data_IF_311554186300
#
_entry.id   IF_311554186300
#
_cell.length_a   1.000
_cell.length_b   1.000
_cell.length_c   1.000
_cell.angle_alpha   90.00
_cell.angle_beta   90.00
_cell.angle_gamma   90.00
#
_symmetry.space_group_name_H-M   'P 1'
#
loop_
_entity.id
_entity.type
_entity.pdbx_description
1 polymer ?
#
# COMPACT_ATOMS: atom_id res chain seq x y z
N UNK A 1 -0.91 -11.63 -28.16
CA UNK A 1 -1.49 -10.11 -27.32
C UNK A 1 -2.67 -10.03 -28.81
N UNK A 2 -3.59 -9.31 -27.96
CA UNK A 2 -5.14 -8.32 -28.41
C UNK A 2 -4.52 -7.32 -28.98
N UNK A 3 -5.25 -6.91 -29.89
CA UNK A 3 -5.49 -5.60 -30.44
C UNK A 3 -5.62 -4.40 -29.24
N UNK A 4 -6.57 -4.77 -28.15
CA UNK A 4 -6.28 -4.06 -27.10
C UNK A 4 -5.47 -3.37 -26.16
N UNK A 5 -4.15 -4.44 -26.32
CA UNK A 5 -3.22 -4.54 -25.41
C UNK A 5 -2.05 -4.05 -26.26
N UNK A 6 -1.97 -3.94 -27.45
CA UNK A 6 -1.05 -3.29 -28.62
C UNK A 6 -1.69 -2.18 -28.38
N UNK A 7 -2.66 -0.97 -28.40
CA UNK A 7 -3.09 0.09 -27.62
C UNK A 7 -2.53 0.76 -26.70
N UNK A 8 -2.67 -0.14 -25.77
CA UNK A 8 -2.45 0.33 -24.32
C UNK A 8 -1.29 0.69 -23.94
N UNK A 9 0.23 -0.37 -24.47
CA UNK A 9 1.46 -0.06 -24.94
C UNK A 9 1.58 0.94 -25.98
N UNK A 10 1.35 1.25 -27.18
CA UNK A 10 1.45 2.41 -27.53
C UNK A 10 0.77 4.08 -26.94
N UNK A 11 0.33 3.85 -25.90
CA UNK A 11 -0.53 5.27 -25.80
C UNK A 11 0.01 5.59 -24.45
N UNK A 12 0.39 4.52 -23.33
CA UNK A 12 0.93 4.56 -22.02
C UNK A 12 2.48 3.59 -22.22
N UNK A 13 3.24 4.15 -22.94
CA UNK A 13 5.01 3.19 -23.32
C UNK A 13 5.49 3.50 -21.72
N UNK A 14 5.78 2.50 -21.42
CA UNK A 14 6.65 2.09 -19.96
C UNK A 14 5.99 2.13 -18.70
N UNK A 15 5.01 2.46 -18.80
CA UNK A 15 3.84 2.45 -17.77
C UNK A 15 2.81 1.09 -17.49
N UNK A 16 2.91 0.11 -18.68
CA UNK A 16 2.07 -1.17 -18.55
C UNK A 16 2.79 -2.00 -18.08
N UNK A 17 2.61 -3.08 -17.18
CA UNK A 17 2.74 -4.12 -16.44
C UNK A 17 2.32 -5.52 -16.80
N UNK A 18 3.12 -6.44 -17.47
CA UNK A 18 2.16 -7.69 -17.38
C UNK A 18 1.90 -8.40 -16.03
N UNK A 19 0.92 -8.79 -16.22
CA UNK A 19 0.23 -8.97 -14.73
C UNK A 19 0.77 -10.94 -14.65
N UNK A 20 0.79 -11.17 -15.30
CA UNK A 20 1.02 -13.35 -15.38
C UNK A 20 2.58 -13.30 -15.19
N UNK A 21 3.34 -12.03 -15.17
CA UNK A 21 4.61 -11.73 -15.03
C UNK A 21 4.99 -12.09 -13.36
N UNK A 22 4.00 -11.03 -12.67
CA UNK A 22 4.04 -10.54 -11.52
C UNK A 22 3.54 -11.60 -10.40
N UNK A 23 2.70 -12.71 -11.16
CA UNK A 23 2.44 -14.04 -10.76
C UNK A 23 3.68 -15.06 -10.54
N UNK A 24 4.50 -14.98 -11.55
CA UNK A 24 5.70 -15.77 -11.66
C UNK A 24 6.43 -15.79 -10.38
N UNK A 25 6.70 -13.85 -9.99
CA UNK A 25 7.66 -13.25 -8.97
C UNK A 25 7.36 -13.61 -7.74
N UNK A 26 6.32 -12.96 -7.45
CA UNK A 26 5.70 -13.29 -6.05
C UNK A 26 5.57 -14.25 -5.27
N UNK A 27 6.14 -15.46 -5.95
CA UNK A 27 6.31 -16.73 -4.68
C UNK A 27 7.78 -16.58 -4.12
N UNK A 28 7.59 -16.42 -3.28
CA UNK A 28 8.59 -16.08 -1.91
C UNK A 28 9.09 -14.79 -1.31
N UNK A 29 8.43 -13.93 -2.28
CA UNK A 29 8.77 -12.38 -1.55
C UNK A 29 7.55 -11.82 -0.85
N UNK A 30 7.92 -11.55 0.49
CA UNK A 30 7.17 -10.85 0.93
C UNK A 30 6.57 -9.18 0.88
N UNK A 31 6.61 -8.97 -0.40
CA UNK A 31 6.30 -7.59 -0.57
C UNK A 31 5.59 -7.04 -1.06
N UNK A 32 4.45 -6.32 -1.45
CA UNK A 32 3.17 -5.79 -2.17
C UNK A 32 3.27 -5.61 -3.49
N UNK A 33 2.08 -6.05 -4.24
CA UNK A 33 2.33 -6.35 -5.47
C UNK A 33 2.93 -5.14 -6.24
N UNK A 34 1.96 -4.24 -5.93
CA UNK A 34 2.61 -2.74 -6.62
C UNK A 34 4.17 -2.49 -6.50
N UNK A 35 4.48 -3.01 -5.90
CA UNK A 35 6.27 -3.22 -5.16
C UNK A 35 6.96 -3.87 -6.69
N UNK A 36 6.32 -5.54 -6.94
CA UNK A 36 6.99 -6.16 -7.97
C UNK A 36 6.39 -5.66 -9.50
N UNK A 37 5.25 -4.79 -9.41
CA UNK A 37 4.55 -4.30 -11.00
C UNK A 37 6.13 -3.09 -10.95
N UNK A 38 6.05 -2.11 -10.16
CA UNK A 38 7.46 -1.39 -10.31
C UNK A 38 8.54 -1.56 -11.27
N UNK A 39 8.95 -2.90 -10.44
CA UNK A 39 10.31 -3.62 -10.47
C UNK A 39 10.49 -4.24 -12.05
N UNK A 40 8.99 -5.04 -12.40
CA UNK A 40 8.52 -5.28 -13.78
C UNK A 40 8.50 -4.17 -14.61
N UNK A 41 7.92 -3.27 -14.15
CA UNK A 41 8.10 -2.16 -15.24
C UNK A 41 9.11 -1.20 -15.73
N UNK A 42 9.91 -1.52 -14.74
CA UNK A 42 11.49 -1.11 -15.14
C UNK A 42 12.09 -2.03 -15.89
N UNK A 43 11.88 -2.91 -15.71
CA UNK A 43 13.04 -4.20 -16.57
C UNK A 43 12.07 -5.20 -17.80
N UNK A 44 11.12 -5.16 -17.59
CA UNK A 44 10.14 -5.85 -18.52
C UNK A 44 9.43 -5.40 -18.75
N UNK A 45 8.90 -3.89 -19.04
CA UNK A 45 7.72 -2.92 -19.81
C UNK A 45 8.38 -3.08 -21.91
N UNK A 46 7.91 -4.05 -21.75
CA UNK A 46 8.20 -4.31 -22.99
C UNK A 46 7.64 -6.13 -23.69
N UNK A 47 7.49 -6.21 -24.98
CA UNK A 47 6.65 -7.05 -25.43
C UNK A 47 7.54 -7.99 -26.37
N UNK A 48 8.72 -7.75 -26.01
CA UNK A 48 9.86 -8.81 -26.77
C UNK A 48 10.04 -9.91 -25.92
N UNK A 49 9.79 -11.18 -26.07
CA UNK A 49 9.82 -12.29 -25.09
C UNK A 49 11.18 -12.11 -24.45
N UNK A 50 12.30 -12.64 -25.53
CA UNK A 50 13.60 -12.40 -25.03
C UNK A 50 14.26 -11.31 -24.06
N UNK A 51 13.55 -10.34 -24.35
CA UNK A 51 14.19 -9.02 -23.01
C UNK A 51 13.30 -9.50 -21.61
N UNK A 52 11.70 -9.99 -22.00
CA UNK A 52 11.12 -10.31 -20.85
C UNK A 52 12.12 -10.98 -19.97
N UNK A 53 12.20 -12.21 -20.28
CA UNK A 53 13.07 -13.44 -20.09
C UNK A 53 14.23 -12.84 -18.95
N UNK A 54 15.50 -11.95 -20.31
CA UNK A 54 16.26 -11.33 -19.72
C UNK A 54 15.98 -10.26 -18.35
N UNK A 55 15.01 -9.45 -18.53
CA UNK A 55 14.37 -8.55 -17.17
C UNK A 55 13.98 -9.56 -16.17
N UNK A 56 13.22 -10.41 -16.14
CA UNK A 56 12.51 -11.58 -15.25
C UNK A 56 14.10 -12.15 -14.14
N UNK A 57 15.14 -12.37 -15.13
CA UNK A 57 16.44 -12.68 -14.18
C UNK A 57 16.92 -11.84 -13.14
N UNK A 58 16.73 -10.82 -13.74
CA UNK A 58 17.64 -9.18 -13.25
C UNK A 58 16.41 -8.65 -11.86
N UNK A 59 14.87 -9.29 -12.49
CA UNK A 59 14.64 -8.51 -10.94
C UNK A 59 13.81 -9.54 -9.78
N UNK A 60 14.51 -11.06 -10.23
CA UNK A 60 14.68 -12.15 -9.25
C UNK A 60 15.75 -11.97 -8.65
N UNK A 61 16.57 -11.37 -9.43
CA UNK A 61 18.31 -11.31 -8.42
C UNK A 61 17.79 -9.96 -7.74
N UNK A 62 17.56 -8.70 -8.04
CA UNK A 62 17.01 -7.74 -6.98
C UNK A 62 16.58 -8.31 -6.06
N UNK A 63 15.09 -8.98 -6.33
CA UNK A 63 14.44 -9.63 -5.15
C UNK A 63 15.03 -10.47 -4.04
N UNK A 64 15.81 -11.65 -4.64
CA UNK A 64 16.40 -12.48 -3.70
C UNK A 64 17.66 -11.71 -3.11
N UNK A 65 18.34 -10.71 -3.59
CA UNK A 65 18.94 -9.81 -2.47
C UNK A 65 18.62 -8.70 -1.89
N UNK A 66 17.99 -7.87 -2.06
CA UNK A 66 17.54 -6.43 -1.33
C UNK A 66 16.16 -6.72 -0.75
N UNK A 67 15.62 -7.84 -1.11
CA UNK A 67 14.30 -8.11 -0.36
C UNK A 67 14.97 -9.01 1.07
N UNK A 68 14.42 -8.42 2.24
CA UNK A 68 14.90 -9.01 3.42
C UNK A 68 13.56 -9.53 4.11
N UNK A 69 13.38 -10.84 5.01
CA UNK A 69 12.20 -10.75 5.67
C UNK A 69 12.67 -10.46 7.50
N UNK A 70 11.76 -9.61 8.15
CA UNK A 70 11.87 -8.78 9.40
C UNK A 70 12.95 -10.33 10.55
N UNK A 71 12.55 -11.45 10.24
CA UNK A 71 13.29 -12.48 10.35
C UNK A 71 14.97 -12.60 10.00
N UNK A 72 15.69 -12.00 9.08
CA UNK A 72 16.57 -12.29 8.50
C UNK A 72 17.44 -10.04 8.86
N UNK A 73 16.93 -9.92 9.48
CA UNK A 73 16.80 -8.06 10.15
C UNK A 73 18.78 -8.45 10.57
N UNK A 74 19.10 -9.26 11.21
CA UNK A 74 20.19 -9.13 11.96
C UNK A 74 21.80 -9.59 10.78
N UNK A 75 21.01 -10.16 9.70
CA UNK A 75 21.83 -10.50 8.53
C UNK A 75 21.81 -9.36 7.89
N UNK A 76 20.76 -8.87 7.38
CA UNK A 76 20.92 -7.92 6.97
C UNK A 76 21.85 -6.53 7.44
N UNK A 77 21.72 -6.18 8.65
CA UNK A 77 22.64 -5.57 9.65
C UNK A 77 24.11 -5.48 9.36
N UNK A 78 24.48 -7.31 9.49
CA UNK A 78 25.70 -8.43 9.34
C UNK A 78 26.17 -7.47 7.44
N UNK A 79 25.63 -7.65 6.88
CA UNK A 79 25.83 -7.75 5.53
C UNK A 79 26.10 -5.64 5.05
N UNK A 80 25.59 -4.89 5.61
CA UNK A 80 26.04 -3.37 5.49
C UNK A 80 27.20 -3.26 6.22
N UNK A 81 27.04 -3.81 7.57
CA UNK A 81 28.72 -3.50 8.13
C UNK A 81 29.82 -4.44 7.66
N UNK A 82 29.78 -5.52 6.97
CA UNK A 82 31.15 -5.73 6.29
C UNK A 82 31.34 -5.88 4.83
N UNK A 83 30.13 -4.94 4.37
CA UNK A 83 30.50 -4.77 2.92
C UNK A 83 30.57 -2.67 3.00
N UNK A 84 30.17 -2.12 4.03
CA UNK A 84 30.51 -1.12 4.16
C UNK A 84 29.16 -0.20 3.63
N UNK A 85 28.50 -0.49 2.42
CA UNK A 85 27.21 -0.52 1.76
C UNK A 85 25.92 -1.40 1.46
N UNK A 86 25.00 -1.24 1.62
CA UNK A 86 24.37 -2.63 0.89
C UNK A 86 22.68 -1.66 0.74
N UNK A 87 22.17 -1.89 -0.74
CA UNK A 87 20.55 -1.58 -0.70
C UNK A 87 19.33 -2.81 -0.70
N UNK A 88 18.98 -2.47 -0.06
CA UNK A 88 17.13 -3.01 0.24
C UNK A 88 16.61 -2.32 -0.10
N UNK A 89 15.79 -3.34 -0.27
CA UNK A 89 14.09 -2.90 -0.79
C UNK A 89 13.01 -2.79 0.99
N UNK A 90 13.17 -2.03 1.19
CA UNK A 90 12.30 -2.02 2.60
C UNK A 90 11.49 -0.42 2.48
N UNK A 91 9.91 -0.78 3.70
CA UNK A 91 9.30 0.09 3.95
C UNK A 91 9.96 1.28 5.31
N UNK A 92 10.18 2.16 4.54
CA UNK A 92 10.99 3.57 5.45
C UNK A 92 9.65 4.42 5.87
N UNK A 93 9.80 4.64 7.47
CA UNK A 93 8.99 5.90 8.08
C UNK A 93 9.98 6.95 8.24
N UNK A 94 9.54 7.44 9.11
CA UNK A 94 10.79 8.54 9.50
C UNK A 94 9.77 9.03 10.78
N UNK A 95 10.34 9.72 11.85
CA UNK A 95 9.80 10.46 12.63
C UNK A 95 10.79 11.67 13.35
N UNK A 96 10.24 12.70 13.43
CA UNK A 96 11.02 14.00 14.16
C UNK A 96 10.87 13.58 15.50
N UNK A 97 11.82 13.93 16.38
CA UNK A 97 12.68 13.30 17.63
C UNK A 97 13.04 14.57 18.27
N UNK A 98 11.84 15.70 18.68
CA UNK A 98 12.27 16.91 18.77
C UNK A 98 12.84 17.42 19.94
N UNK A 99 13.41 16.18 21.04
CA UNK A 99 14.62 16.27 22.22
C UNK A 99 15.85 16.05 21.61
N UNK A 100 16.32 16.14 20.66
CA UNK A 100 17.00 15.50 19.54
C UNK A 100 17.63 16.63 18.59
N UNK A 101 16.60 17.59 18.11
CA UNK A 101 16.26 17.76 16.79
C UNK A 101 16.44 17.34 15.59
N UNK A 102 15.93 16.23 15.20
CA UNK A 102 16.28 15.04 15.08
C UNK A 102 15.41 14.27 13.90
N UNK A 103 15.54 14.19 12.81
CA UNK A 103 14.78 13.14 12.22
C UNK A 103 15.31 11.88 12.07
N UNK A 104 14.74 10.59 12.49
CA UNK A 104 15.16 9.13 12.41
C UNK A 104 14.13 8.28 11.80
N UNK A 105 15.11 7.79 10.61
CA UNK A 105 14.31 7.10 9.62
C UNK A 105 14.16 5.25 10.64
N UNK A 106 13.06 4.69 10.45
CA UNK A 106 12.38 3.54 10.43
C UNK A 106 12.31 2.68 9.44
N UNK A 107 13.25 1.47 9.38
CA UNK A 107 13.47 0.70 8.41
C UNK A 107 12.33 -1.16 9.08
N UNK A 108 11.14 -1.29 8.33
CA UNK A 108 10.53 -2.23 8.60
C UNK A 108 11.20 -3.74 8.88
N UNK A 109 11.48 -3.97 7.70
CA UNK A 109 12.55 -5.30 7.49
C UNK A 109 13.30 -5.43 8.12
N UNK A 110 14.12 -4.12 7.87
CA UNK A 110 15.20 -4.16 8.47
C UNK A 110 15.66 -4.29 9.78
N UNK A 111 14.17 -3.67 10.45
CA UNK A 111 14.37 -3.68 12.36
C UNK A 111 15.18 -3.22 12.65
N UNK A 112 15.05 -1.85 12.52
CA UNK A 112 15.74 -0.51 13.19
C UNK A 112 15.14 0.49 12.90
N UNK A 113 14.65 1.53 14.11
CA UNK A 113 14.28 2.83 14.45
C UNK A 113 15.09 3.85 14.24
N UNK A 114 16.06 3.77 14.25
CA UNK A 114 17.27 4.75 14.74
C UNK A 114 17.99 5.02 13.46
N UNK A 115 17.94 5.00 12.15
CA UNK A 115 18.44 5.00 11.08
C UNK A 115 18.88 6.56 10.95
N UNK A 116 20.09 7.12 10.46
CA UNK A 116 20.05 8.36 10.10
C UNK A 116 20.10 8.73 8.77
N UNK A 117 18.90 9.88 8.75
CA UNK A 117 18.66 10.21 6.70
C UNK A 117 18.66 11.54 6.96
N UNK A 118 18.62 12.04 5.58
CA UNK A 118 19.19 12.95 5.41
C UNK A 118 17.61 13.65 4.60
N UNK A 119 17.96 14.87 5.48
CA UNK A 119 16.68 15.92 5.34
C UNK A 119 16.06 16.18 4.19
N UNK A 120 16.72 16.48 3.12
CA UNK A 120 16.17 16.92 1.85
C UNK A 120 14.87 15.48 1.20
N UNK A 121 15.39 14.33 1.69
CA UNK A 121 14.46 13.50 1.48
C UNK A 121 13.06 13.30 2.08
N UNK A 122 13.14 14.11 3.20
CA UNK A 122 11.86 14.51 3.92
C UNK A 122 11.29 15.66 3.39
N UNK A 123 11.51 16.83 3.09
CA UNK A 123 10.82 17.98 1.88
C UNK A 123 10.64 16.98 0.45
N UNK A 124 11.37 16.18 0.16
CA UNK A 124 11.22 15.52 -1.36
C UNK A 124 9.85 14.70 -1.09
N UNK A 125 9.48 13.82 0.14
CA UNK A 125 8.53 12.51 -0.03
C UNK A 125 8.17 12.79 1.69
N UNK A 126 6.71 14.12 1.65
CA UNK A 126 6.17 14.35 3.13
C UNK A 126 5.56 12.74 3.60
N UNK A 127 5.18 11.88 2.83
CA UNK A 127 4.69 11.02 3.13
C UNK A 127 5.27 9.35 3.83
N UNK A 128 6.66 10.26 4.00
CA UNK A 128 8.02 9.38 4.66
C UNK A 128 7.42 9.43 6.15
N UNK A 129 6.64 11.13 6.95
CA UNK A 129 6.06 11.22 8.16
C UNK A 129 5.09 10.53 8.41
N UNK A 130 4.10 10.03 7.63
CA UNK A 130 3.24 9.36 7.68
C UNK A 130 3.38 7.92 7.74
N UNK A 131 2.18 7.38 7.10
CA UNK A 131 1.87 5.53 6.86
C UNK A 131 3.69 4.67 6.85
N UNK A 132 4.50 5.74 6.18
CA UNK A 132 5.85 5.51 5.08
C UNK A 132 5.98 4.79 4.06
N UNK A 133 6.41 4.48 3.71
CA UNK A 133 7.07 4.57 1.61
C UNK A 133 8.08 2.96 1.35
N UNK A 134 6.80 2.00 0.48
CA UNK A 134 8.08 0.89 0.03
C UNK A 134 9.31 1.89 -0.72
N UNK A 135 10.43 1.64 -0.66
CA UNK A 135 11.59 2.36 -1.13
C UNK A 135 12.71 1.14 -1.60
N UNK A 136 13.34 1.59 -2.50
CA UNK A 136 15.04 1.42 -2.93
C UNK A 136 16.02 1.82 -2.02
N UNK A 137 16.29 1.67 -0.95
CA UNK A 137 17.01 2.43 0.19
C UNK A 137 18.47 1.73 0.22
N UNK A 138 19.82 2.93 -0.19
CA UNK A 138 20.94 2.43 0.23
C UNK A 138 21.27 2.44 1.35
N UNK A 139 21.89 1.73 2.26
CA UNK A 139 22.13 1.65 3.75
C UNK A 139 23.63 1.75 3.81
N UNK A 140 24.37 2.82 4.28
CA UNK A 140 25.56 2.80 4.71
C UNK A 140 26.31 2.66 6.21
N UNK A 141 27.32 1.68 6.41
CA UNK A 141 27.90 1.93 7.86
C UNK A 141 29.01 2.90 7.93
N UNK A 142 28.34 3.60 8.55
CA UNK A 142 29.39 4.67 9.58
C UNK A 142 29.73 4.51 10.70
N UNK A 143 30.72 3.84 11.39
CA UNK A 143 31.56 3.26 12.49
C UNK A 143 32.65 4.48 13.08
N UNK A 144 32.27 5.38 13.75
CA UNK A 144 33.19 6.00 14.20
C UNK A 144 33.47 6.40 15.38
N UNK A 145 34.93 5.63 16.06
CA UNK A 145 34.94 5.59 17.46
C UNK A 145 35.24 6.62 18.12
N UNK A 146 35.42 7.84 17.60
CA UNK A 146 35.92 8.95 18.46
C UNK A 146 34.10 9.52 18.86
N UNK A 147 33.54 9.62 17.37
CA UNK A 147 31.83 10.46 17.71
C UNK A 147 31.31 9.10 18.24
N UNK A 148 31.79 7.84 18.71
CA UNK A 148 30.90 7.19 19.46
C UNK A 148 30.05 8.23 20.52
N UNK A 149 31.30 8.33 21.47
CA UNK A 149 30.86 9.30 22.48
C UNK A 149 29.21 10.47 22.07
N UNK A 150 27.69 9.65 22.13
CA UNK A 150 27.08 10.32 21.99
C UNK A 150 25.87 10.04 20.44
N UNK A 151 26.04 9.23 19.36
CA UNK A 151 25.91 8.61 18.17
C UNK A 151 25.06 7.14 18.49
N UNK A 152 23.63 7.25 18.31
CA UNK A 152 22.81 5.90 18.54
C UNK A 152 22.70 5.06 17.71
N UNK A 153 23.29 5.27 16.75
CA UNK A 153 23.37 4.32 15.81
C UNK A 153 24.56 4.34 14.30
N UNK A 154 24.97 3.33 13.73
CA UNK A 154 26.32 3.63 13.31
C UNK A 154 25.06 3.33 11.45
N UNK A 155 24.28 2.97 11.24
CA UNK A 155 23.42 3.10 10.03
C UNK A 155 22.93 4.52 9.43
N UNK A 156 23.36 4.82 8.26
CA UNK A 156 22.82 6.18 7.62
C UNK A 156 22.12 5.63 6.08
N UNK A 157 21.32 6.21 5.65
CA UNK A 157 20.65 6.17 4.43
C UNK A 157 21.41 7.23 3.80
N UNK A 158 22.09 6.70 2.64
CA UNK A 158 22.68 7.41 1.36
C UNK A 158 21.86 7.80 0.28
N UNK A 159 21.24 7.24 -0.27
CA UNK A 159 20.33 7.00 -0.98
C UNK A 159 19.30 6.70 -1.00
N UNK A 160 17.75 7.25 -1.57
CA UNK A 160 16.04 6.57 -1.33
C UNK A 160 15.66 6.66 -2.36
N UNK A 161 14.99 6.21 -2.87
CA UNK A 161 13.94 6.21 -4.44
C UNK A 161 13.23 4.99 -4.02
N UNK A 162 11.45 6.10 -3.25
CA UNK A 162 10.33 5.56 -3.62
C UNK A 162 9.92 4.74 -4.69
N UNK A 163 9.64 3.35 -4.47
CA UNK A 163 8.80 2.37 -5.36
C UNK A 163 7.31 3.51 -5.43
N UNK A 164 7.36 4.04 -6.07
CA UNK A 164 6.17 4.64 -6.40
C UNK A 164 5.76 5.52 -7.66
N UNK A 165 4.81 5.50 -8.30
CA UNK A 165 5.14 6.39 -9.60
C UNK A 165 5.97 7.84 -9.48
N UNK A 166 7.20 7.62 -9.80
CA UNK A 166 7.85 8.99 -9.69
C UNK A 166 7.96 10.43 -9.90
N UNK A 167 6.65 10.43 -10.95
CA UNK A 167 5.79 11.50 -11.19
C UNK A 167 4.80 11.31 -12.06
N UNK A 168 3.54 11.19 -11.68
CA UNK A 168 2.41 11.73 -12.39
C UNK A 168 2.24 13.11 -13.56
N UNK A 169 2.22 12.41 -14.56
CA UNK A 169 1.76 13.82 -15.56
C UNK A 169 0.59 13.47 -16.04
N UNK A 170 -0.28 14.65 -15.31
CA UNK A 170 -1.52 14.48 -15.11
C UNK A 170 -2.06 15.08 -16.59
N UNK A 171 -1.52 15.92 -17.50
CA UNK A 171 -1.81 16.34 -19.30
C UNK A 171 -1.32 15.07 -19.88
N UNK A 172 -0.28 14.22 -19.84
CA UNK A 172 -0.33 12.98 -20.17
C UNK A 172 -0.94 12.52 -20.19
N UNK A 173 -1.79 11.92 -19.15
CA UNK A 173 -3.10 11.06 -18.57
C UNK A 173 -4.31 11.39 -19.33
N UNK A 174 -4.33 13.03 -19.12
CA UNK A 174 -5.76 13.21 -19.88
C UNK A 174 -5.03 12.94 -21.26
N UNK A 175 -4.46 13.02 -22.19
CA UNK A 175 -4.13 13.14 -23.60
C UNK A 175 -4.48 11.25 -24.31
N UNK A 176 -3.62 10.92 -22.91
CA UNK A 176 -4.08 9.10 -22.86
C UNK A 176 -5.29 9.16 -22.90
N UNK A 177 -6.01 9.25 -22.19
CA UNK A 177 -7.51 8.80 -21.45
C UNK A 177 -8.05 8.76 -22.93
N UNK A 178 -8.18 10.08 -23.85
CA UNK A 178 -9.10 10.67 -24.75
C UNK A 178 -8.75 9.95 -26.00
N UNK A 179 -7.83 9.09 -26.19
CA UNK A 179 -7.92 7.64 -27.32
C UNK A 179 -8.53 6.86 -26.95
N UNK A 180 -8.93 6.30 -25.77
CA UNK A 180 -10.00 5.10 -25.45
C UNK A 180 -11.54 5.38 -25.24
N UNK A 181 -12.58 4.47 -26.08
CA UNK A 181 -13.86 4.80 -25.67
C UNK A 181 -14.13 4.61 -24.09
N UNK A 182 -15.35 4.97 -23.87
CA UNK A 182 -16.02 4.84 -22.40
C UNK A 182 -15.14 3.64 -22.38
N UNK A 183 -15.79 2.47 -22.71
CA UNK A 183 -15.78 0.67 -22.93
C UNK A 183 -14.55 0.37 -22.95
N UNK A 184 -14.06 0.58 -23.41
CA UNK A 184 -12.26 0.53 -23.54
C UNK A 184 -11.71 1.08 -22.38
N UNK A 185 -12.11 2.26 -22.04
CA UNK A 185 -11.18 2.93 -20.77
C UNK A 185 -11.45 1.57 -19.16
N UNK A 186 -13.06 1.42 -19.38
CA UNK A 186 -13.34 0.82 -18.22
C UNK A 186 -12.78 -0.61 -17.83
N UNK A 187 -12.81 -1.23 -19.45
CA UNK A 187 -11.91 -2.75 -19.21
C UNK A 187 -10.17 -2.11 -18.88
N UNK A 188 -9.92 -1.11 -19.38
CA UNK A 188 -8.20 -1.21 -18.64
C UNK A 188 -8.21 -0.86 -17.33
N UNK A 189 -9.38 -0.19 -16.60
CA UNK A 189 -8.82 -0.03 -15.12
C UNK A 189 -9.34 -1.45 -14.58
N UNK A 190 -10.03 -2.17 -14.63
CA UNK A 190 -10.85 -3.59 -14.60
C UNK A 190 -9.57 -4.40 -14.60
N UNK A 191 -8.86 -4.52 -16.30
CA UNK A 191 -7.74 -5.18 -16.43
C UNK A 191 -6.34 -4.55 -15.20
N UNK A 192 -6.65 -3.53 -15.25
CA UNK A 192 -5.28 -2.69 -14.02
C UNK A 192 -5.31 -3.33 -12.65
N UNK A 193 -6.43 -3.36 -12.25
CA UNK A 193 -7.05 -4.24 -10.72
C UNK A 193 -6.72 -6.09 -10.86
N UNK A 194 -5.98 -6.54 -11.65
CA UNK A 194 -5.34 -8.07 -12.10
C UNK A 194 -7.01 -8.97 -12.59
N UNK A 195 -8.01 -8.44 -13.10
CA UNK A 195 -8.88 -8.85 -13.07
C UNK A 195 -9.49 -9.52 -15.08
N UNK A 196 -10.17 -9.81 -15.83
CA UNK A 196 -10.48 -10.35 -16.66
C UNK A 196 -11.69 -9.60 -17.25
N UNK A 197 -11.50 -8.12 -17.80
CA UNK A 197 -12.63 -7.44 -18.31
C UNK A 197 -13.82 -8.66 -19.30
N UNK A 198 -13.52 -9.70 -19.66
CA UNK A 198 -13.99 -10.61 -20.66
C UNK A 198 -14.73 -11.37 -19.86
N UNK A 199 -14.75 -11.47 -18.45
CA UNK A 199 -15.66 -12.27 -17.23
C UNK A 199 -16.74 -11.39 -17.27
N UNK A 200 -16.90 -10.44 -17.46
CA UNK A 200 -17.62 -9.52 -16.59
C UNK A 200 -18.87 -8.79 -17.54
N UNK A 201 -20.11 -8.69 -16.76
CA UNK A 201 -20.89 -7.80 -17.91
C UNK A 201 -20.65 -6.57 -17.71
N UNK A 202 -21.31 -5.51 -17.98
CA UNK A 202 -20.80 -4.12 -18.05
C UNK A 202 -21.34 -3.46 -16.65
N UNK A 203 -22.48 -4.16 -16.16
CA UNK A 203 -22.89 -3.43 -14.82
C UNK A 203 -21.93 -4.09 -13.62
N UNK A 204 -21.27 -5.41 -13.97
CA UNK A 204 -20.43 -5.78 -12.94
C UNK A 204 -19.24 -5.11 -12.73
N UNK A 205 -18.78 -4.40 -14.31
CA UNK A 205 -17.62 -3.91 -14.20
C UNK A 205 -17.49 -2.89 -13.47
N UNK A 206 -18.72 -2.06 -13.72
CA UNK A 206 -18.89 -0.66 -12.91
C UNK A 206 -19.17 -1.13 -11.25
N UNK A 207 -19.57 -2.35 -10.67
CA UNK A 207 -19.78 -2.51 -9.49
C UNK A 207 -18.10 -3.26 -9.04
N UNK A 208 -17.35 -3.21 -9.50
CA UNK A 208 -15.63 -3.62 -9.24
C UNK A 208 -15.39 -2.68 -9.17
N UNK A 209 -15.68 -1.24 -10.55
CA UNK A 209 -14.64 0.07 -9.64
C UNK A 209 -15.46 0.84 -8.40
N UNK A 210 -16.41 0.53 -8.13
CA UNK A 210 -16.83 0.74 -6.68
C UNK A 210 -15.80 1.01 -5.60
N UNK A 211 -15.18 -0.07 -6.30
CA UNK A 211 -13.96 -0.63 -4.97
C UNK A 211 -12.45 0.31 -4.85
N UNK A 212 -12.35 0.82 -5.84
CA UNK A 212 -11.64 2.18 -6.05
C UNK A 212 -12.12 3.72 -5.91
N UNK A 213 -13.46 3.93 -5.75
CA UNK A 213 -13.34 5.28 -5.34
C UNK A 213 -12.83 5.61 -4.03
N UNK A 214 -13.27 4.67 -2.40
CA UNK A 214 -12.05 4.74 -1.25
C UNK A 214 -11.01 5.56 -1.34
N UNK A 215 -9.86 5.42 -2.58
CA UNK A 215 -8.43 6.15 -2.83
C UNK A 215 -8.51 7.48 -3.73
N UNK A 216 -9.33 7.46 -4.03
CA UNK A 216 -9.66 8.96 -4.87
C UNK A 216 -10.78 9.61 -4.47
N UNK A 217 -11.67 9.64 -4.01
CA UNK A 217 -12.63 10.38 -2.59
C UNK A 217 -12.18 10.03 -1.45
N UNK A 218 -12.15 10.76 -0.55
CA UNK A 218 -11.86 11.01 0.78
C UNK A 218 -13.32 10.72 1.72
N UNK A 219 -13.36 10.11 2.68
CA UNK A 219 -14.46 9.62 3.61
C UNK A 219 -15.34 9.06 3.12
N UNK A 220 -15.29 8.23 1.61
CA UNK A 220 -15.91 7.42 1.05
C UNK A 220 -16.39 6.00 2.00
N UNK A 221 -17.48 5.90 2.23
CA UNK A 221 -17.84 4.53 3.12
C UNK A 221 -18.50 3.41 2.63
N UNK A 222 -18.39 2.14 2.91
CA UNK A 222 -17.98 1.62 1.33
C UNK A 222 -18.61 -0.04 2.20
N UNK A 223 -19.71 -0.44 2.24
CA UNK A 223 -20.19 -2.08 2.57
C UNK A 223 -19.72 -3.44 1.51
N UNK A 224 -19.45 -3.86 1.38
CA UNK A 224 -18.93 -4.87 0.21
C UNK A 224 -19.08 -6.69 0.75
N UNK A 225 -20.38 -7.14 0.64
CA UNK A 225 -20.99 -8.25 1.10
C UNK A 225 -20.79 -9.22 -0.34
N UNK A 226 -19.93 -10.61 -0.21
CA UNK A 226 -19.70 -11.21 -1.67
C UNK A 226 -19.06 -12.70 -1.68
N UNK A 227 -19.39 -13.81 -2.37
CA UNK A 227 -18.62 -15.05 -1.91
C UNK A 227 -16.94 -14.92 -1.59
N UNK A 228 -16.72 -16.13 -1.45
CA UNK A 228 -15.47 -16.01 -1.23
C UNK A 228 -14.42 -16.06 -2.05
N UNK A 229 -13.04 -15.56 -2.58
CA UNK A 229 -12.46 -15.45 -4.06
C UNK A 229 -12.68 -14.32 -5.20
N UNK A 230 -13.49 -13.44 -4.64
CA UNK A 230 -13.98 -12.18 -5.28
C UNK A 230 -12.93 -11.54 -5.47
N UNK A 231 -11.70 -11.24 -5.02
CA UNK A 231 -10.67 -10.02 -4.75
C UNK A 231 -10.68 -9.09 -4.25
N UNK A 232 -11.76 -8.60 -2.92
CA UNK A 232 -12.34 -8.00 -2.32
C UNK A 232 -11.41 -7.14 -1.21
N UNK A 233 -10.16 -8.42 -0.85
CA UNK A 233 -9.19 -7.70 -0.22
C UNK A 233 -7.89 -7.81 -0.76
N UNK A 234 -7.75 -8.03 -2.06
CA UNK A 234 -6.86 -7.80 -3.05
C UNK A 234 -6.25 -6.23 -3.12
N UNK A 235 -7.78 -5.67 -3.37
CA UNK A 235 -7.78 -3.77 -3.97
C UNK A 235 -7.30 -3.30 -2.87
N UNK A 236 -7.57 -3.36 -1.68
CA UNK A 236 -7.09 -2.69 -0.55
C UNK A 236 -5.89 -2.66 0.21
N UNK A 237 -5.46 -4.14 -0.58
CA UNK A 237 -4.01 -5.03 0.34
C UNK A 237 -2.42 -4.67 -1.05
N UNK A 238 -3.62 -4.29 -1.97
CA UNK A 238 -2.45 -4.97 -3.31
C UNK A 238 -2.58 -3.38 -4.47
N UNK A 239 -3.50 -2.61 -4.50
CA UNK A 239 -3.42 -1.52 -5.52
C UNK A 239 -2.40 -0.20 -4.90
N UNK A 240 -2.90 0.09 -3.44
CA UNK A 240 -2.03 1.38 -3.42
C UNK A 240 -1.17 1.32 -1.52
N UNK A 241 -0.23 2.26 -2.08
CA UNK A 241 0.73 2.13 -0.49
C UNK A 241 0.38 2.84 0.31
N UNK A 242 -1.23 3.39 0.32
CA UNK A 242 -2.04 4.51 1.12
C UNK A 242 -3.30 3.67 1.66
N UNK A 243 -3.44 2.24 1.43
CA UNK A 243 -4.42 1.61 2.16
C UNK A 243 -4.14 0.42 3.18
N UNK A 244 -4.61 0.56 3.71
CA UNK A 244 -4.37 -0.63 5.46
C UNK A 244 -5.71 -1.49 5.03
N UNK A 245 -5.55 -2.73 4.78
CA UNK A 245 -6.44 -3.97 5.02
C UNK A 245 -6.51 -4.22 6.73
N UNK A 246 -7.14 -4.36 7.80
CA UNK A 246 -7.30 -4.87 9.15
C UNK A 246 -7.95 -6.18 9.30
N UNK A 247 -7.23 -7.43 9.47
CA UNK A 247 -7.57 -9.01 8.95
C UNK A 247 -7.65 -9.15 10.80
N UNK A 248 -8.31 -10.35 11.26
CA UNK A 248 -8.42 -10.81 12.78
C UNK A 248 -9.46 -9.84 13.33
N UNK A 249 -10.65 -10.25 13.99
CA UNK A 249 -11.48 -9.18 14.42
C UNK A 249 -11.73 -8.78 16.29
N UNK A 250 -10.24 -7.98 16.45
CA UNK A 250 -9.92 -7.76 17.36
C UNK A 250 -8.97 -6.20 17.23
N UNK A 251 -9.51 -5.36 16.44
CA UNK A 251 -8.99 -3.91 16.10
C UNK A 251 -9.94 -2.84 17.69
N UNK A 252 -8.85 -2.51 18.42
CA UNK A 252 -8.82 -1.39 19.35
C UNK A 252 -9.61 -0.14 18.86
N UNK A 253 -10.79 0.83 19.48
CA UNK A 253 -10.82 2.24 19.63
C UNK A 253 -9.03 2.76 19.32
N UNK A 254 -8.13 2.36 20.42
CA UNK A 254 -6.95 3.16 20.64
C UNK A 254 -6.20 2.82 19.64
N UNK A 255 -6.35 2.01 18.57
CA UNK A 255 -5.20 1.75 17.07
C UNK A 255 -6.24 2.23 16.26
N UNK A 256 -7.74 2.28 16.01
CA UNK A 256 -8.02 2.69 14.96
C UNK A 256 -7.89 4.92 14.98
N UNK A 257 -8.39 5.43 15.94
CA UNK A 257 -8.88 7.01 16.11
C UNK A 257 -7.68 7.14 16.74
N UNK A 258 -7.70 7.14 18.35
CA UNK A 258 -6.55 7.66 19.11
C UNK A 258 -6.23 6.94 20.01
N UNK A 259 -4.83 7.20 20.27
CA UNK A 259 -4.22 6.38 21.50
C UNK A 259 -4.05 7.46 22.83
N UNK A 260 -5.04 7.45 24.35
CA UNK A 260 -4.90 8.24 25.01
C UNK A 260 -3.51 8.48 25.66
N UNK A 261 -2.80 7.05 25.71
CA UNK A 261 -1.70 6.86 26.35
C UNK A 261 -0.11 7.78 25.43
N UNK A 262 0.03 6.76 24.69
CA UNK A 262 0.95 8.17 23.34
C UNK A 262 0.53 8.90 23.00
N UNK A 263 -0.42 9.37 23.01
CA UNK A 263 -1.21 10.96 22.27
C UNK A 263 -1.04 11.02 21.13
N UNK A 264 -1.26 9.69 20.36
CA UNK A 264 -1.00 9.65 19.11
C UNK A 264 -2.28 9.11 18.02
N UNK A 265 -2.56 10.04 17.08
CA UNK A 265 -3.70 9.37 15.79
C UNK A 265 -3.52 7.81 15.75
N UNK A 266 -4.78 7.35 15.48
CA UNK A 266 -4.55 5.87 15.10
C UNK A 266 -4.28 5.49 13.22
N UNK A 267 -4.77 4.94 13.30
CA UNK A 267 -4.56 3.89 11.55
C UNK A 267 -5.22 5.57 10.63
N UNK A 268 -6.59 5.82 10.88
CA UNK A 268 -7.39 6.49 10.29
C UNK A 268 -6.91 8.03 10.13
N UNK A 269 -5.84 8.35 10.94
CA UNK A 269 -5.53 9.79 10.34
C UNK A 269 -3.93 9.59 9.38
N UNK A 270 -3.90 8.29 9.30
CA UNK A 270 -1.93 8.17 8.51
C UNK A 270 -2.40 7.15 7.17
N UNK A 271 -4.09 6.89 6.92
CA UNK A 271 -4.48 6.00 5.57
C UNK A 271 -5.18 6.80 4.90
N UNK A 272 -5.11 6.45 3.48
CA UNK A 272 -6.55 7.38 2.52
C UNK A 272 -7.54 5.90 2.80
N UNK A 273 -7.71 4.99 3.02
CA UNK A 273 -8.12 3.62 3.01
C UNK A 273 -7.82 3.15 4.17
N UNK A 274 -8.78 2.56 5.32
CA UNK A 274 -9.10 1.18 6.29
C UNK A 274 -9.72 0.39 6.10
N UNK A 275 -9.26 -0.30 5.49
CA UNK A 275 -10.52 -2.19 4.64
C UNK A 275 -10.23 -2.97 5.94
N UNK A 276 -11.69 -3.46 6.52
CA UNK A 276 -11.71 -4.20 7.38
C UNK A 276 -12.35 -5.60 6.63
N UNK A 277 -11.26 -7.03 6.76
CA UNK A 277 -11.90 -7.91 5.99
C UNK A 277 -12.52 -8.59 7.33
N UNK A 278 -13.19 -9.66 6.78
CA UNK A 278 -14.04 -10.57 7.52
C UNK A 278 -15.38 -10.10 8.85
N UNK A 279 -15.69 -8.90 8.50
CA UNK A 279 -16.55 -7.87 9.50
C UNK A 279 -17.62 -8.91 10.08
N UNK A 280 -18.38 -10.08 9.70
CA UNK A 280 -19.27 -10.63 10.05
C UNK A 280 -18.17 -11.76 11.52
N UNK A 281 -16.92 -11.24 11.76
CA UNK A 281 -16.61 -12.26 12.65
C UNK A 281 -15.54 -10.97 13.75
N UNK A 282 -15.92 -9.67 13.10
CA UNK A 282 -15.65 -8.53 14.24
C UNK A 282 -15.73 -8.55 15.58
N UNK A 283 -14.98 -8.88 16.56
CA UNK A 283 -15.31 -8.48 17.72
C UNK A 283 -15.16 -6.83 18.19
N UNK A 284 -16.70 -6.22 17.71
CA UNK A 284 -16.71 -5.04 17.96
C UNK A 284 -17.64 -5.34 19.22
N UNK A 285 -17.32 -5.54 20.11
CA UNK A 285 -18.21 -6.09 21.52
C UNK A 285 -18.17 -4.14 22.28
N UNK A 286 -17.18 -3.61 22.32
CA UNK A 286 -16.94 -2.26 22.81
C UNK A 286 -18.01 -0.82 22.25
N UNK A 287 -19.41 -1.01 22.59
CA UNK A 287 -20.35 0.23 21.90
C UNK A 287 -19.83 1.31 21.80
N UNK A 288 -18.80 1.80 22.33
CA UNK A 288 -17.82 2.77 22.08
C UNK A 288 -17.32 2.84 20.68
N UNK A 289 -16.86 2.08 20.38
CA UNK A 289 -16.03 1.57 19.02
C UNK A 289 -16.89 1.91 17.41
N UNK A 290 -17.94 1.78 17.83
CA UNK A 290 -19.39 2.03 16.75
C UNK A 290 -19.94 3.29 16.99
N UNK A 291 -20.44 4.15 18.02
CA UNK A 291 -20.44 5.51 17.92
C UNK A 291 -19.61 5.99 17.62
N UNK A 292 -18.31 6.37 17.56
CA UNK A 292 -16.72 6.78 17.22
C UNK A 292 -16.96 6.70 15.87
N UNK A 293 -16.65 5.66 15.63
CA UNK A 293 -16.81 5.18 13.98
C UNK A 293 -17.98 5.54 13.11
N UNK A 294 -19.44 5.65 13.75
CA UNK A 294 -20.80 6.40 12.93
C UNK A 294 -20.44 7.44 12.90
N UNK A 295 -19.95 8.49 14.01
CA UNK A 295 -19.99 10.19 14.08
C UNK A 295 -18.71 10.31 12.91
N UNK A 296 -17.59 9.86 12.79
CA UNK A 296 -16.24 9.97 12.03
C UNK A 296 -16.80 9.34 10.76
N UNK A 297 -17.47 8.68 10.34
CA UNK A 297 -18.17 8.08 9.14
C UNK A 297 -19.16 9.31 8.18
N UNK A 298 -19.77 9.53 9.30
CA UNK A 298 -20.62 11.16 8.84
C UNK A 298 -19.98 12.39 8.77
N UNK A 299 -19.03 12.67 9.86
CA UNK A 299 -18.56 14.12 9.61
C UNK A 299 -17.29 14.26 9.03
N UNK A 300 -16.72 13.04 8.90
CA UNK A 300 -14.98 13.00 8.74
C UNK A 300 -14.01 13.25 9.98
N UNK A 301 -14.81 13.68 10.96
CA UNK A 301 -14.27 13.86 12.98
C UNK A 301 -14.31 13.12 13.73
N UNK A 302 -13.78 12.71 14.61
CA UNK A 302 -13.99 12.03 15.68
C UNK A 302 -13.78 13.12 16.80
N UNK A 303 -14.16 12.78 18.18
CA UNK A 303 -14.00 13.19 19.56
C UNK A 303 -13.46 12.35 20.50
N UNK A 304 -12.55 12.59 20.79
CA UNK A 304 -12.01 12.47 21.49
C UNK A 304 -10.84 12.49 23.01
N UNK A 305 -12.11 12.90 24.00
CA UNK A 305 -11.53 13.75 25.07
C UNK A 305 -12.09 15.47 24.96
N UNK A 306 -10.85 16.45 24.73
CA UNK A 306 -10.96 18.01 24.64
C UNK A 306 -10.88 18.39 23.23
N UNK A 307 -10.27 17.66 22.22
CA UNK A 307 -10.20 17.87 21.03
C UNK A 307 -10.85 16.86 19.88
N UNK A 308 -11.08 18.09 18.34
CA UNK A 308 -11.86 17.13 17.53
C UNK A 308 -11.30 16.99 16.30
N UNK A 309 -10.46 15.86 16.29
CA UNK A 309 -9.43 15.24 15.31
C UNK A 309 -10.45 15.02 13.99
N UNK A 310 -9.70 16.01 12.64
CA UNK A 310 -10.21 15.28 11.44
C UNK A 310 -9.24 14.56 11.04
N UNK A 311 -9.88 13.34 9.82
CA UNK A 311 -9.04 12.21 9.18
C UNK A 311 -9.68 12.31 7.60
N UNK A 312 -8.99 11.98 6.40
CA UNK A 312 -9.43 11.45 5.54
C UNK A 312 -10.13 10.01 5.15
N UNK A 313 -9.61 9.32 6.24
CA UNK A 313 -9.54 8.01 5.50
C UNK A 313 -11.31 7.32 5.16
N UNK A 314 -11.03 7.00 4.14
CA UNK A 314 -12.43 6.07 3.91
C UNK A 314 -12.20 4.90 4.82
N UNK A 315 -13.71 4.29 5.18
CA UNK A 315 -14.00 3.31 6.05
C UNK A 315 -14.65 2.29 4.86
N UNK A 316 -13.60 1.00 4.97
CA UNK A 316 -14.62 0.01 3.71
C UNK A 316 -14.75 -1.37 4.64
N UNK A 317 -16.00 -2.05 4.63
CA UNK A 317 -16.10 -3.11 5.40
C UNK A 317 -16.29 -4.56 3.75
N UNK A 318 -15.14 -5.40 4.56
CA UNK A 318 -15.97 -6.47 3.46
C UNK A 318 -16.26 -8.05 4.61
N UNK A 319 -17.40 -8.16 3.68
CA UNK A 319 -17.89 -9.12 4.34
C UNK A 319 -17.70 -10.90 3.45
N UNK A 320 -17.82 -11.86 3.84
CA UNK A 320 -18.50 -13.15 3.46
C UNK A 320 -19.71 -13.36 3.30
N UNK A 321 -20.22 -13.81 2.15
CA UNK A 321 -21.28 -14.09 2.47
C UNK A 321 -21.94 -15.75 2.47
N UNK A 322 -21.99 -16.79 3.41
CA UNK A 322 -22.28 -18.48 3.17
C UNK A 322 -23.28 -18.84 2.62
N UNK A 323 -24.36 -18.11 2.74
CA UNK A 323 -25.72 -18.55 2.50
C UNK A 323 -26.05 -17.86 0.84
N UNK A 324 -26.73 -17.61 0.15
CA UNK A 324 -27.65 -16.99 -1.28
C UNK A 324 -28.27 -16.16 -1.05
N UNK A 325 -27.72 -14.58 -1.47
CA UNK A 325 -28.40 -13.50 -0.87
C UNK A 325 -30.14 -13.74 -0.63
N UNK A 326 -31.09 -14.37 -1.47
CA UNK A 326 -32.21 -14.41 -1.81
C UNK A 326 -32.87 -15.37 -0.72
N UNK A 327 -31.80 -16.06 0.58
CA UNK A 327 -32.48 -16.75 1.56
C UNK A 327 -32.22 -15.49 2.37
N UNK A 328 -30.84 -15.22 2.58
CA UNK A 328 -30.25 -14.29 3.77
C UNK A 328 -32.03 -13.03 3.85
N UNK A 329 -32.13 -12.68 3.00
CA UNK A 329 -33.18 -11.51 2.52
C UNK A 329 -34.42 -11.88 3.30
N UNK A 330 -34.61 -13.13 3.48
CA UNK A 330 -35.85 -13.66 3.56
C UNK A 330 -35.79 -13.92 5.02
N UNK A 331 -34.54 -14.42 5.99
CA UNK A 331 -34.74 -14.83 6.94
C UNK A 331 -33.87 -13.19 8.15
N UNK A 332 -33.12 -12.93 7.45
CA UNK A 332 -33.01 -11.25 8.17
C UNK A 332 -33.16 -10.14 7.36
N UNK A 333 -33.79 -8.74 8.09
CA UNK A 333 -34.03 -7.85 7.93
C UNK A 333 -32.25 -7.09 8.05
N UNK A 334 -32.17 -6.92 6.93
CA UNK A 334 -30.49 -6.63 6.97
C UNK A 334 -30.08 -5.00 7.32
N UNK A 335 -31.60 -4.19 7.06
CA UNK A 335 -31.90 -3.09 7.86
C UNK A 335 -32.60 -2.41 8.98
N UNK A 336 -32.68 -3.34 10.07
CA UNK A 336 -33.19 -2.89 11.41
C UNK A 336 -32.44 -1.78 12.34
#
# INVERSE_FOLDING_TARGET
MTQFDQKVNQVFPGKVVRKDLVRKVKVGANIPVYVLEYLLGKYCATDEEMAIQAGLLIVNDIISKNVINPDEANKAKAWVKEQGEYTFIDKVKVRLVASEDKYWAELINFNDNYIHIPNHFIRTYERLLEGGVWSEVNLQYMYDEEEQRGRKSPFWISDLKPIQLASFDFEEYQSGREKFTTGEWIDFLITSTGLEPEQFAERQKLLLLIRLIPMVETNFNLVELGPRGTGKSFVYREISPFSILVSGGKTTVANLFYNMASRKVGIVGLWDVVAFDEVGGMDLHEKDVVDILKDYMESGSFSRGREEITANASMCFLGNVNQPIDVLTKTSHLFQ
#
